data_IF_349436713614
#
_entry.id   IF_349436713614
#
_cell.length_a   1.000
_cell.length_b   1.000
_cell.length_c   1.000
_cell.angle_alpha   90.00
_cell.angle_beta   90.00
_cell.angle_gamma   90.00
#
_symmetry.space_group_name_H-M   'P 1'
#
loop_
_entity.id
_entity.type
_entity.pdbx_description
1 polymer ?
#
# COMPACT_ATOMS: atom_id res chain seq x y z
N UNK A 1 -23.60 -44.43 -24.76
CA UNK A 1 -22.33 -43.64 -25.25
C UNK A 1 -23.00 -42.26 -25.33
N UNK A 2 -23.22 -41.74 -24.22
CA UNK A 2 -22.64 -39.76 -24.80
C UNK A 2 -23.38 -39.44 -23.06
N UNK A 3 -22.06 -38.77 -22.64
CA UNK A 3 -21.78 -38.05 -21.10
C UNK A 3 -22.19 -36.56 -20.88
N UNK A 4 -22.42 -35.99 -20.30
CA UNK A 4 -23.07 -34.88 -19.46
C UNK A 4 -21.89 -33.86 -20.26
N UNK A 5 -22.21 -32.66 -21.00
CA UNK A 5 -21.60 -31.62 -20.78
C UNK A 5 -22.01 -30.23 -19.94
N UNK A 6 -21.62 -30.46 -18.40
CA UNK A 6 -21.96 -29.29 -18.21
C UNK A 6 -20.68 -28.76 -16.83
N UNK A 7 -20.07 -28.14 -17.24
CA UNK A 7 -18.76 -27.65 -16.55
C UNK A 7 -17.93 -26.92 -17.22
N UNK A 8 -17.91 -25.86 -18.23
CA UNK A 8 -17.01 -24.54 -18.80
C UNK A 8 -17.26 -23.21 -18.44
N UNK A 9 -18.02 -23.15 -17.45
CA UNK A 9 -18.78 -21.38 -16.99
C UNK A 9 -17.71 -20.99 -15.80
N UNK A 10 -17.82 -21.95 -14.74
CA UNK A 10 -17.59 -21.96 -13.15
C UNK A 10 -15.42 -21.44 -13.61
N UNK A 11 -14.94 -21.71 -14.14
CA UNK A 11 -13.33 -21.81 -14.04
C UNK A 11 -12.85 -20.95 -14.48
N UNK A 12 -13.57 -19.95 -15.39
CA UNK A 12 -12.78 -18.87 -15.70
C UNK A 12 -13.08 -17.77 -14.46
N UNK A 13 -13.78 -17.64 -13.65
CA UNK A 13 -14.43 -16.78 -12.47
C UNK A 13 -13.31 -16.73 -11.63
N UNK A 14 -12.79 -18.44 -10.72
CA UNK A 14 -12.21 -18.24 -9.89
C UNK A 14 -10.61 -18.15 -10.06
N UNK A 15 -9.94 -17.64 -11.14
CA UNK A 15 -8.59 -17.55 -11.67
C UNK A 15 -8.15 -15.66 -11.58
N UNK A 16 -9.35 -15.06 -11.90
CA UNK A 16 -9.20 -13.70 -11.41
C UNK A 16 -8.57 -13.34 -10.29
N UNK A 17 -8.74 -14.21 -8.95
CA UNK A 17 -8.25 -13.76 -7.66
C UNK A 17 -6.74 -13.87 -7.18
N UNK A 18 -5.82 -13.84 -7.88
CA UNK A 18 -4.20 -14.27 -7.71
C UNK A 18 -3.80 -12.90 -8.05
N UNK A 19 -3.49 -12.18 -7.59
CA UNK A 19 -2.65 -11.25 -8.76
C UNK A 19 -1.62 -10.47 -7.89
N UNK A 20 -1.52 -11.53 -6.68
CA UNK A 20 -0.14 -11.25 -6.00
C UNK A 20 0.98 -12.37 -6.02
N UNK A 21 2.26 -11.91 -6.45
CA UNK A 21 3.20 -13.30 -6.52
C UNK A 21 4.41 -12.58 -5.58
N UNK A 22 4.86 -13.27 -4.19
CA UNK A 22 5.72 -13.08 -3.43
C UNK A 22 6.45 -13.83 -3.90
N UNK A 23 7.98 -13.67 -4.04
CA UNK A 23 9.08 -14.49 -3.84
C UNK A 23 9.98 -14.28 -3.36
N UNK A 24 10.63 -14.53 -1.72
CA UNK A 24 11.72 -14.36 -0.88
C UNK A 24 11.42 -12.42 -0.74
N UNK A 25 12.16 -11.77 -1.55
CA UNK A 25 11.70 -10.30 -0.92
C UNK A 25 10.69 -9.46 -2.34
N UNK A 26 10.67 -10.28 -3.36
CA UNK A 26 10.19 -9.70 -4.66
C UNK A 26 8.69 -9.60 -4.52
N UNK A 27 8.19 -8.68 -4.74
CA UNK A 27 6.57 -8.69 -4.47
C UNK A 27 6.78 -7.94 -6.23
N UNK A 28 5.70 -8.98 -6.85
CA UNK A 28 5.37 -8.86 -8.69
C UNK A 28 3.93 -8.50 -8.52
N UNK A 29 3.06 -6.99 -9.04
CA UNK A 29 2.02 -6.91 -8.88
C UNK A 29 1.99 -7.01 -10.27
N UNK A 30 0.69 -7.78 -10.53
CA UNK A 30 0.64 -8.45 -11.94
C UNK A 30 0.01 -7.55 -13.11
N UNK A 31 -1.06 -7.04 -12.35
CA UNK A 31 -1.72 -6.11 -13.19
C UNK A 31 -1.07 -4.76 -13.66
N UNK A 32 -0.03 -4.28 -13.00
CA UNK A 32 0.89 -3.03 -12.92
C UNK A 32 2.28 -3.62 -13.67
N UNK A 33 2.72 -4.52 -14.12
CA UNK A 33 3.60 -5.30 -14.46
C UNK A 33 5.16 -4.50 -13.71
N UNK A 34 4.60 -4.19 -12.31
CA UNK A 34 5.35 -3.56 -11.20
C UNK A 34 6.42 -4.80 -10.05
N UNK A 35 7.30 -4.48 -9.91
CA UNK A 35 8.09 -5.06 -8.70
C UNK A 35 9.37 -4.18 -7.94
N UNK A 36 8.81 -4.61 -6.74
CA UNK A 36 9.20 -4.25 -5.57
C UNK A 36 9.68 -5.15 -4.72
N UNK A 37 10.51 -4.31 -4.58
CA UNK A 37 11.88 -5.15 -2.97
C UNK A 37 10.88 -4.70 -1.83
N UNK A 38 10.75 -5.88 -0.52
CA UNK A 38 10.25 -5.74 0.36
C UNK A 38 11.37 -5.91 1.42
N UNK A 39 11.00 -4.66 2.33
CA UNK A 39 11.89 -4.74 3.37
C UNK A 39 11.28 -4.62 4.52
N UNK A 40 11.49 -4.76 5.78
CA UNK A 40 10.52 -4.81 6.88
C UNK A 40 10.65 -3.18 7.32
N UNK A 41 8.95 -2.71 8.16
CA UNK A 41 9.41 -1.61 8.57
C UNK A 41 8.24 -1.20 9.28
N UNK A 42 8.44 -0.03 9.70
CA UNK A 42 6.64 0.48 10.51
C UNK A 42 6.24 1.60 10.05
N UNK A 43 5.14 2.12 10.09
CA UNK A 43 4.61 3.12 10.42
C UNK A 43 4.42 3.40 12.16
N UNK A 44 4.70 4.98 11.64
CA UNK A 44 4.94 5.40 13.38
C UNK A 44 3.45 6.23 13.35
N UNK A 45 2.41 5.93 14.37
CA UNK A 45 1.33 6.49 14.51
C UNK A 45 1.31 7.46 14.90
N UNK A 46 1.93 7.48 16.61
CA UNK A 46 1.75 8.31 17.62
C UNK A 46 2.88 8.44 18.58
N UNK A 47 3.46 9.66 18.90
CA UNK A 47 4.26 9.81 20.18
C UNK A 47 2.83 9.84 20.61
N UNK A 48 3.88 8.64 22.33
CA UNK A 48 2.70 8.76 23.13
C UNK A 48 3.60 9.41 24.66
N UNK A 49 4.40 9.90 25.25
CA UNK A 49 5.45 10.14 26.10
C UNK A 49 4.51 11.37 27.16
N UNK A 50 4.26 12.17 25.57
CA UNK A 50 3.52 13.77 25.45
C UNK A 50 4.32 14.73 25.35
N UNK A 51 5.77 14.43 25.12
CA UNK A 51 6.51 14.77 24.54
C UNK A 51 6.49 15.18 22.86
N UNK A 52 7.26 16.65 22.50
CA UNK A 52 7.34 16.93 20.99
C UNK A 52 8.19 15.50 20.34
N UNK A 53 7.79 15.08 18.96
CA UNK A 53 8.23 14.43 18.03
C UNK A 53 9.26 14.66 17.54
N UNK A 54 10.35 14.76 18.56
CA UNK A 54 12.00 15.23 18.65
C UNK A 54 12.37 14.67 17.45
N UNK A 55 12.21 13.75 16.12
CA UNK A 55 12.88 13.53 15.22
C UNK A 55 11.98 13.53 14.04
N UNK A 56 10.63 13.75 14.41
CA UNK A 56 9.90 14.31 12.97
C UNK A 56 9.29 12.87 12.41
N UNK A 57 8.85 11.86 12.77
CA UNK A 57 8.71 10.65 11.70
C UNK A 57 7.31 10.44 12.74
N UNK A 58 6.84 11.37 13.32
CA UNK A 58 5.04 10.83 13.37
C UNK A 58 4.41 10.69 12.11
N UNK A 59 3.64 9.54 11.32
CA UNK A 59 2.95 9.74 10.30
C UNK A 59 3.53 9.29 9.07
N UNK A 60 5.13 9.14 9.20
CA UNK A 60 6.01 8.34 8.22
C UNK A 60 6.10 7.13 8.35
N UNK A 61 6.03 6.11 7.33
CA UNK A 61 6.68 4.97 7.03
C UNK A 61 8.17 4.60 7.11
N UNK A 62 8.97 3.65 7.89
CA UNK A 62 10.47 3.62 7.83
C UNK A 62 10.89 2.13 7.91
N UNK A 63 11.99 2.08 7.51
CA UNK A 63 12.64 0.57 7.85
C UNK A 63 13.31 0.21 9.20
N UNK A 64 12.84 -1.20 9.06
CA UNK A 64 13.38 -1.66 10.55
C UNK A 64 14.74 -1.35 11.06
N UNK A 65 15.76 -1.45 9.50
CA UNK A 65 17.19 -1.23 10.02
C UNK A 65 17.17 0.42 10.44
N UNK A 66 16.35 1.53 9.56
CA UNK A 66 16.74 2.37 9.90
C UNK A 66 16.29 3.58 11.16
N UNK A 67 15.16 2.52 11.78
CA UNK A 67 14.79 2.69 13.09
C UNK A 67 15.42 2.38 14.09
N UNK A 68 16.32 0.98 14.28
CA UNK A 68 17.57 0.55 14.47
C UNK A 68 18.50 1.45 14.79
N UNK A 69 19.20 1.77 13.05
CA UNK A 69 20.26 2.55 13.37
C UNK A 69 19.93 3.88 14.15
N UNK A 70 18.41 4.68 14.35
CA UNK A 70 17.89 5.54 15.12
C UNK A 70 18.09 5.40 16.56
N UNK A 71 18.33 4.14 17.02
CA UNK A 71 18.75 3.76 18.35
C UNK A 71 17.31 2.88 19.00
N UNK A 72 16.30 2.80 17.92
CA UNK A 72 14.80 2.08 18.52
C UNK A 72 14.94 0.90 18.78
N UNK A 73 14.51 0.72 20.14
CA UNK A 73 13.71 -0.52 20.62
C UNK A 73 12.95 -0.43 20.48
N UNK A 74 12.37 -1.72 20.20
CA UNK A 74 11.03 -2.39 19.06
C UNK A 74 10.51 -3.55 20.27
N UNK A 75 8.85 -2.91 20.66
CA UNK A 75 8.13 -4.46 21.09
C UNK A 75 7.14 -4.33 20.23
N UNK A 76 6.62 -5.12 19.52
CA UNK A 76 5.43 -5.56 18.71
C UNK A 76 5.30 -4.12 18.48
N UNK A 77 4.12 -3.58 18.45
CA UNK A 77 3.34 -2.55 18.64
C UNK A 77 3.70 -1.22 19.47
N UNK A 78 4.79 -1.16 19.58
CA UNK A 78 5.67 -0.24 20.62
C UNK A 78 7.02 -0.08 19.93
N UNK A 79 7.63 1.17 20.48
CA UNK A 79 8.99 1.90 19.87
C UNK A 79 9.29 2.68 21.17
N UNK A 80 10.88 2.30 21.36
CA UNK A 80 11.02 3.35 22.31
C UNK A 80 12.43 4.43 21.30
N UNK A 81 12.51 5.95 21.17
CA UNK A 81 13.76 6.02 20.54
C UNK A 81 14.15 7.13 21.77
N UNK A 82 15.25 6.85 22.62
CA UNK A 82 16.35 7.70 23.83
C UNK A 82 14.69 8.19 24.79
N UNK A 83 14.49 9.09 25.01
CA UNK A 83 13.02 8.93 25.76
C UNK A 83 11.78 9.04 25.31
N UNK A 84 11.62 9.50 23.99
CA UNK A 84 10.10 9.10 23.17
C UNK A 84 9.84 7.58 23.01
N UNK A 85 8.35 7.43 23.23
CA UNK A 85 8.36 6.26 22.88
C UNK A 85 6.87 6.26 21.88
N UNK A 86 6.59 5.90 20.77
CA UNK A 86 5.77 5.71 20.10
C UNK A 86 5.13 4.40 19.51
N UNK A 87 3.47 4.36 19.20
CA UNK A 87 3.10 3.56 18.64
C UNK A 87 2.84 3.12 17.44
N UNK A 88 3.44 2.07 17.11
CA UNK A 88 3.65 1.61 15.61
C UNK A 88 3.00 0.47 14.89
N UNK A 89 2.83 0.77 13.89
CA UNK A 89 2.02 -0.74 13.47
C UNK A 89 3.14 -1.24 12.05
N UNK A 90 3.43 -2.38 12.52
CA UNK A 90 4.98 -3.26 11.84
C UNK A 90 4.17 -3.54 10.55
N UNK A 91 5.17 -3.80 9.34
CA UNK A 91 4.77 -4.06 7.65
C UNK A 91 5.87 -4.14 7.39
N UNK A 92 5.87 -4.06 6.19
CA UNK A 92 7.24 -3.93 4.95
C UNK A 92 6.93 -2.32 3.98
N UNK A 93 7.90 -2.27 3.77
CA UNK A 93 8.22 -1.42 2.83
C UNK A 93 8.78 -1.58 1.52
N UNK A 94 8.05 -1.64 -0.20
CA UNK A 94 8.47 -1.56 -1.20
C UNK A 94 8.86 -0.56 -2.13
N UNK A 95 10.94 -1.11 -2.14
CA UNK A 95 11.37 -0.95 -3.18
C UNK A 95 11.06 -0.76 -4.42
N UNK A 96 10.98 -0.15 -5.54
CA UNK A 96 10.42 -0.44 -7.23
C UNK A 96 12.20 -0.80 -8.00
N UNK A 97 11.96 -1.98 -8.38
CA UNK A 97 13.30 -2.63 -9.09
C UNK A 97 12.82 -2.48 -10.29
N UNK A 98 13.93 -2.13 -10.91
CA UNK A 98 14.00 -2.06 -12.64
C UNK A 98 14.34 -0.66 -13.25
N UNK A 99 14.38 0.12 -11.94
CA UNK A 99 14.58 1.92 -12.29
C UNK A 99 13.29 2.32 -12.33
N UNK A 100 13.23 3.81 -11.47
CA UNK A 100 11.62 4.24 -11.62
C UNK A 100 11.48 4.99 -12.66
N UNK A 101 11.00 4.54 -13.74
CA UNK A 101 9.86 4.96 -14.79
C UNK A 101 8.72 5.75 -13.52
N UNK A 102 8.88 7.23 -13.79
CA UNK A 102 7.84 8.24 -12.90
C UNK A 102 6.59 7.05 -12.92
N UNK A 103 5.92 7.35 -11.41
CA UNK A 103 4.79 6.64 -11.89
C UNK A 103 3.68 7.72 -13.11
N UNK A 104 3.14 6.55 -14.00
CA UNK A 104 2.57 7.51 -15.50
C UNK A 104 1.32 7.95 -14.28
N UNK A 105 1.07 9.08 -14.85
CA UNK A 105 0.58 10.55 -13.53
C UNK A 105 -1.03 9.34 -13.10
N UNK A 106 -0.53 9.11 -11.76
CA UNK A 106 -2.13 8.63 -11.32
C UNK A 106 -3.17 10.08 -11.20
N UNK A 107 -2.31 11.06 -11.48
CA UNK A 107 -3.46 12.42 -12.00
C UNK A 107 -3.97 12.08 -12.69
N UNK A 108 -4.85 10.76 -13.17
CA UNK A 108 -5.78 11.23 -13.77
C UNK A 108 -6.58 10.42 -13.31
N UNK A 109 -7.05 10.83 -11.52
CA UNK A 109 -8.56 11.02 -11.32
C UNK A 109 -8.96 11.02 -12.30
N UNK A 110 -10.34 10.71 -12.99
CA UNK A 110 -11.64 11.19 -13.87
C UNK A 110 -11.23 12.47 -14.45
N UNK A 111 -11.20 13.00 -15.72
CA UNK A 111 -10.84 14.68 -15.59
C UNK A 111 -12.12 15.12 -14.46
N UNK A 112 -11.40 15.76 -13.71
CA UNK A 112 -12.40 16.93 -12.95
C UNK A 112 -13.37 17.14 -13.32
N UNK A 113 -14.52 16.41 -13.62
CA UNK A 113 -15.70 17.46 -14.33
C UNK A 113 -15.66 18.93 -13.67
N UNK A 114 -15.47 19.68 -14.53
CA UNK A 114 -16.08 21.03 -14.51
C UNK A 114 -17.63 20.59 -13.76
N UNK A 115 -17.56 21.72 -12.61
CA UNK A 115 -18.66 21.81 -11.69
C UNK A 115 -20.12 21.75 -12.86
N UNK A 116 -19.86 22.45 -13.87
CA UNK A 116 -20.68 22.72 -14.89
C UNK A 116 -21.22 21.07 -15.28
N UNK A 117 -20.03 20.25 -15.75
CA UNK A 117 -20.43 18.74 -16.33
C UNK A 117 -20.83 17.90 -15.10
N UNK A 118 -20.75 18.13 -14.19
CA UNK A 118 -21.05 17.56 -13.10
C UNK A 118 -22.91 17.53 -12.90
N UNK A 119 -23.57 19.12 -12.78
CA UNK A 119 -24.47 19.63 -12.36
C UNK A 119 -25.25 19.67 -13.75
N UNK A 120 -25.02 19.18 -14.53
CA UNK A 120 -25.51 18.97 -16.19
C UNK A 120 -25.77 17.25 -16.27
N UNK A 121 -24.92 16.46 -15.64
CA UNK A 121 -25.58 15.22 -15.07
C UNK A 121 -26.14 14.71 -14.07
N UNK A 122 -26.72 15.21 -13.15
CA UNK A 122 -27.27 15.36 -12.03
C UNK A 122 -28.68 15.95 -12.84
N UNK A 123 -28.57 16.89 -13.13
CA UNK A 123 -29.99 17.52 -14.49
C UNK A 123 -29.91 16.38 -15.16
N UNK A 124 -29.78 16.11 -16.15
CA UNK A 124 -30.13 14.63 -17.01
C UNK A 124 -30.67 13.44 -16.10
N UNK A 125 -30.35 12.55 -14.81
CA UNK A 125 -30.40 11.68 -14.37
C UNK A 125 -31.55 12.09 -13.07
N UNK A 126 -32.39 12.75 -13.30
CA UNK A 126 -33.56 13.31 -12.50
C UNK A 126 -34.21 13.87 -13.21
N UNK A 127 -34.70 13.54 -14.36
CA UNK A 127 -35.59 13.59 -15.36
C UNK A 127 -36.13 12.57 -15.87
#
# INVERSE_FOLDING_TARGET
>A
VHGAGRGDGALHEAERLRDRHLQDQDLLLKDEGRRYRLSEGARIVAEVTGEPDGFDIVGKCKTLAFLQELGADILERSMIIDNNAYDIVPGFLGTPVGGAEDPPDLEVRAPLLSDEDLLAQFLAKNM
#
